data_IF_266326686131
#
_entry.id   IF_266326686131
#
_cell.length_a   1.000
_cell.length_b   1.000
_cell.length_c   1.000
_cell.angle_alpha   90.00
_cell.angle_beta   90.00
_cell.angle_gamma   90.00
#
_symmetry.space_group_name_H-M   'P 1'
#
loop_
_entity.id
_entity.type
_entity.pdbx_description
1 polymer ?
#
# COMPACT_ATOMS: atom_id res chain seq x y z
N UNK A 1 -34.96 18.62 41.52
CA UNK A 1 -35.80 17.34 40.95
C UNK A 1 -36.25 18.16 39.61
N UNK A 2 -36.05 19.58 39.35
CA UNK A 2 -36.00 20.83 38.19
C UNK A 2 -35.47 20.82 37.02
N UNK A 3 -34.26 20.14 37.03
CA UNK A 3 -33.58 20.26 35.54
C UNK A 3 -34.01 18.70 34.48
N UNK A 4 -35.01 17.82 35.48
CA UNK A 4 -35.02 16.87 34.45
C UNK A 4 -36.61 16.83 33.96
N UNK A 5 -37.13 17.87 34.82
CA UNK A 5 -38.78 18.67 33.72
C UNK A 5 -38.38 19.52 32.91
N UNK A 6 -37.56 20.06 32.78
CA UNK A 6 -37.31 20.87 31.55
C UNK A 6 -36.43 20.65 30.23
N UNK A 7 -36.00 19.69 30.59
CA UNK A 7 -35.41 18.64 29.58
C UNK A 7 -36.69 17.90 28.78
N UNK A 8 -37.46 17.28 29.64
CA UNK A 8 -38.83 16.84 29.20
C UNK A 8 -39.93 17.40 28.32
N UNK A 9 -39.88 18.62 28.92
CA UNK A 9 -40.63 19.79 27.90
C UNK A 9 -40.38 20.13 26.98
N UNK A 10 -39.06 20.65 26.78
CA UNK A 10 -38.14 20.83 25.33
C UNK A 10 -38.43 19.80 24.51
N UNK A 11 -38.19 18.42 24.39
CA UNK A 11 -38.45 17.70 23.94
C UNK A 11 -39.45 17.03 23.49
N UNK A 12 -40.90 17.18 23.88
CA UNK A 12 -41.46 16.99 23.56
C UNK A 12 -42.57 17.95 22.06
N UNK A 13 -42.18 19.52 21.99
CA UNK A 13 -42.97 20.36 21.48
C UNK A 13 -42.18 20.32 20.27
N UNK A 14 -41.50 19.53 19.74
CA UNK A 14 -40.66 20.05 18.90
C UNK A 14 -40.76 18.91 17.58
N UNK A 15 -41.79 18.16 17.51
CA UNK A 15 -41.75 16.72 16.27
C UNK A 15 -41.08 17.71 14.80
N UNK A 16 -41.80 18.51 14.78
CA UNK A 16 -41.31 19.79 13.22
C UNK A 16 -39.85 20.09 13.61
N UNK A 17 -39.26 19.78 14.40
CA UNK A 17 -37.93 19.80 14.19
C UNK A 17 -37.05 18.81 14.16
N UNK A 18 -37.51 17.60 14.91
CA UNK A 18 -37.28 16.15 14.23
C UNK A 18 -37.49 15.69 12.87
N UNK A 19 -38.32 16.48 12.27
CA UNK A 19 -38.47 16.35 10.54
C UNK A 19 -37.66 17.28 10.35
N UNK A 20 -37.00 18.38 10.33
CA UNK A 20 -36.25 19.64 10.14
C UNK A 20 -34.89 18.85 10.19
N UNK A 21 -34.86 18.53 11.32
CA UNK A 21 -32.96 18.04 10.91
C UNK A 21 -32.87 16.62 10.73
N UNK A 22 -33.73 15.81 10.33
CA UNK A 22 -33.55 14.51 9.07
C UNK A 22 -33.34 15.17 8.10
N UNK A 23 -34.47 15.94 7.36
CA UNK A 23 -34.43 16.83 5.72
C UNK A 23 -33.10 17.59 5.33
N UNK A 24 -32.24 18.27 6.52
CA UNK A 24 -30.80 18.74 7.04
C UNK A 24 -29.92 18.14 6.76
N UNK A 25 -29.67 16.81 7.32
CA UNK A 25 -29.02 15.40 7.02
C UNK A 25 -29.31 14.92 6.09
N UNK A 26 -30.23 14.80 5.16
CA UNK A 26 -30.44 14.24 3.49
C UNK A 26 -29.93 15.22 2.38
N UNK A 27 -30.19 16.53 2.94
CA UNK A 27 -29.45 17.18 2.07
C UNK A 27 -27.96 17.44 2.13
N UNK A 28 -27.46 17.38 3.37
CA UNK A 28 -26.13 17.53 3.69
C UNK A 28 -25.17 16.37 3.13
N UNK A 29 -26.46 14.96 3.04
CA UNK A 29 -25.27 13.42 2.11
C UNK A 29 -25.55 13.62 0.32
N UNK A 30 -26.32 14.94 0.27
CA UNK A 30 -26.29 15.20 -1.22
C UNK A 30 -25.10 16.17 -1.93
N UNK A 31 -24.78 17.38 -1.11
CA UNK A 31 -24.14 18.00 -1.07
C UNK A 31 -22.84 17.82 -1.18
N UNK A 32 -22.57 16.69 -0.13
CA UNK A 32 -20.80 16.36 -0.17
C UNK A 32 -20.19 15.81 -1.46
N UNK A 33 -21.11 15.79 -2.98
CA UNK A 33 -20.53 15.48 -3.98
C UNK A 33 -20.39 16.76 -5.38
N UNK A 34 -20.43 18.07 -4.29
CA UNK A 34 -20.21 18.86 -5.69
C UNK A 34 -19.42 20.00 -5.27
N UNK A 35 -18.35 19.70 -6.27
CA UNK A 35 -17.46 20.95 -6.15
C UNK A 35 -16.27 20.55 -5.35
N UNK A 36 -15.10 19.98 -5.58
CA UNK A 36 -13.58 20.11 -5.70
C UNK A 36 -13.52 19.91 -7.32
N UNK A 37 -13.37 20.71 -8.30
CA UNK A 37 -12.85 21.39 -9.39
C UNK A 37 -11.77 22.39 -9.45
N UNK A 38 -10.69 22.01 -9.48
CA UNK A 38 -9.65 23.03 -9.66
C UNK A 38 -8.80 23.04 -8.88
N UNK A 39 -7.94 21.89 -8.91
CA UNK A 39 -6.16 22.20 -8.51
C UNK A 39 -6.03 20.71 -9.08
N UNK A 40 -5.39 20.69 -10.48
CA UNK A 40 -4.81 19.53 -10.80
C UNK A 40 -3.98 18.42 -9.79
N UNK A 41 -4.60 17.59 -9.84
CA UNK A 41 -3.64 16.61 -8.66
C UNK A 41 -2.63 16.09 -9.81
N UNK A 42 -1.88 16.48 -9.62
CA UNK A 42 -0.37 16.05 -10.39
C UNK A 42 0.21 13.94 -9.79
N UNK A 43 -0.67 13.89 -10.79
CA UNK A 43 -0.37 12.20 -10.87
C UNK A 43 0.73 11.90 -10.09
N UNK A 44 1.12 10.51 -8.75
CA UNK A 44 1.92 10.66 -8.53
C UNK A 44 2.72 9.27 -9.28
N UNK A 45 4.03 9.58 -9.49
CA UNK A 45 5.15 8.87 -10.02
C UNK A 45 5.81 7.55 -9.58
N UNK A 46 5.39 6.84 -10.43
CA UNK A 46 5.53 5.58 -9.93
C UNK A 46 7.04 5.09 -9.82
N UNK A 47 7.62 4.23 -8.73
CA UNK A 47 8.95 4.13 -8.24
C UNK A 47 9.77 3.18 -9.49
N UNK A 48 10.72 2.88 -10.12
CA UNK A 48 11.40 2.08 -11.15
C UNK A 48 10.68 0.68 -10.73
N UNK A 49 10.81 -0.28 -9.78
CA UNK A 49 10.22 -1.31 -9.20
C UNK A 49 8.76 -1.81 -9.13
N UNK A 50 8.00 -0.51 -9.14
CA UNK A 50 7.08 -0.79 -9.29
C UNK A 50 6.23 -1.10 -10.73
N UNK A 51 7.08 0.16 -11.41
CA UNK A 51 6.67 0.01 -12.85
C UNK A 51 6.90 -1.32 -13.41
N UNK A 52 8.22 -1.42 -13.45
CA UNK A 52 8.59 -2.85 -13.60
C UNK A 52 8.02 -4.11 -13.48
N UNK A 53 7.66 -4.20 -12.41
CA UNK A 53 6.48 -5.42 -11.90
C UNK A 53 4.62 -5.08 -12.73
N UNK A 54 4.44 -3.98 -12.77
CA UNK A 54 3.04 -3.35 -12.91
C UNK A 54 3.30 -3.60 -14.69
N UNK A 55 3.83 -3.11 -15.61
CA UNK A 55 4.01 -3.07 -16.82
C UNK A 55 4.49 -4.97 -17.17
N UNK A 56 5.76 -5.76 -16.23
CA UNK A 56 5.45 -7.19 -16.29
C UNK A 56 4.06 -8.21 -16.40
N UNK A 57 3.65 -7.34 -15.21
CA UNK A 57 2.06 -8.59 -15.47
C UNK A 57 1.26 -7.85 -16.18
N UNK A 58 1.20 -6.60 -16.99
CA UNK A 58 0.65 -6.17 -18.20
C UNK A 58 0.60 -7.32 -19.36
N UNK A 59 1.54 -7.53 -19.39
CA UNK A 59 1.96 -8.55 -20.05
C UNK A 59 1.80 -9.57 -20.18
N UNK A 60 0.89 -10.79 -19.08
CA UNK A 60 1.18 -11.76 -19.15
C UNK A 60 -0.02 -12.28 -20.28
N UNK A 61 0.07 -13.30 -20.53
CA UNK A 61 -0.37 -14.24 -21.46
C UNK A 61 -0.01 -13.51 -23.31
N UNK A 62 0.79 -12.49 -23.22
CA UNK A 62 1.38 -12.25 -24.37
C UNK A 62 2.52 -13.49 -24.97
N UNK A 63 2.12 -14.10 -25.88
CA UNK A 63 2.59 -15.08 -26.70
C UNK A 63 3.59 -14.75 -28.16
N UNK A 64 4.77 -15.35 -28.03
CA UNK A 64 5.12 -15.27 -29.41
C UNK A 64 4.69 -15.93 -30.96
N UNK A 65 5.09 -15.71 -31.32
CA UNK A 65 4.35 -16.41 -32.97
C UNK A 65 5.86 -16.78 -33.91
N UNK A 66 5.05 -17.62 -34.85
CA UNK A 66 5.78 -18.08 -36.17
C UNK A 66 5.60 -17.24 -37.15
N UNK A 67 6.72 -16.82 -38.40
CA UNK A 67 6.08 -15.94 -39.52
C UNK A 67 7.33 -16.57 -40.28
N UNK A 68 7.05 -16.92 -41.69
CA UNK A 68 7.95 -16.91 -42.34
C UNK A 68 8.65 -18.68 -42.23
N UNK A 69 7.89 -19.44 -41.72
CA UNK A 69 8.79 -20.86 -41.12
C UNK A 69 9.71 -20.82 -39.72
N UNK A 70 9.83 -19.49 -39.25
CA UNK A 70 10.81 -19.39 -38.14
C UNK A 70 9.71 -19.47 -37.05
N UNK A 71 10.30 -18.99 -35.69
CA UNK A 71 9.69 -19.25 -34.40
C UNK A 71 9.92 -17.96 -34.01
N UNK A 72 9.42 -17.84 -32.64
CA UNK A 72 10.17 -16.79 -31.42
C UNK A 72 10.07 -15.11 -32.00
N UNK A 73 9.08 -15.37 -33.05
CA UNK A 73 8.58 -13.78 -33.35
C UNK A 73 7.54 -12.91 -31.96
N UNK A 74 7.94 -11.68 -31.80
CA UNK A 74 7.94 -11.22 -30.49
C UNK A 74 7.27 -9.80 -31.03
N UNK A 75 6.63 -9.40 -29.90
CA UNK A 75 6.17 -8.21 -30.08
C UNK A 75 7.20 -6.97 -29.38
N UNK A 76 8.15 -7.78 -28.65
CA UNK A 76 9.38 -7.03 -27.56
C UNK A 76 10.70 -6.50 -28.85
N UNK A 77 10.75 -7.67 -29.53
CA UNK A 77 11.78 -7.42 -30.32
C UNK A 77 11.30 -6.43 -31.36
N UNK A 78 10.15 -6.17 -31.62
CA UNK A 78 9.60 -5.46 -32.74
C UNK A 78 9.60 -3.78 -32.45
N UNK A 79 9.18 -3.89 -30.74
CA UNK A 79 8.85 -2.72 -30.13
C UNK A 79 9.99 -1.72 -29.90
N UNK A 80 11.12 -2.30 -29.59
CA UNK A 80 12.46 -2.25 -29.48
C UNK A 80 13.14 -1.52 -30.78
N UNK A 81 13.40 -2.32 -31.74
CA UNK A 81 13.55 -1.74 -32.88
C UNK A 81 14.78 -2.75 -33.10
N UNK A 82 15.13 -4.01 -32.36
CA UNK A 82 16.02 -4.51 -32.40
C UNK A 82 15.64 -5.70 -33.42
N UNK A 83 17.07 -6.72 -34.06
CA UNK A 83 16.89 -7.98 -35.17
C UNK A 83 16.78 -8.80 -33.76
N UNK A 84 16.10 -9.03 -32.98
CA UNK A 84 15.91 -10.13 -32.15
C UNK A 84 14.89 -11.08 -32.33
N UNK A 85 14.05 -11.05 -33.82
CA UNK A 85 13.01 -11.95 -33.96
C UNK A 85 13.80 -13.13 -34.70
N UNK A 86 13.07 -14.38 -33.99
CA UNK A 86 13.84 -15.54 -34.82
C UNK A 86 14.66 -16.07 -33.34
N UNK A 87 14.92 -15.32 -32.29
CA UNK A 87 15.74 -15.56 -31.40
C UNK A 87 15.55 -15.94 -30.18
N UNK A 88 16.01 -16.48 -29.37
CA UNK A 88 15.20 -16.31 -27.85
C UNK A 88 14.71 -15.00 -26.79
N UNK A 89 14.55 -14.83 -26.85
CA UNK A 89 13.72 -13.50 -26.14
C UNK A 89 13.51 -13.04 -24.32
N UNK A 90 13.59 -14.09 -23.91
CA UNK A 90 13.58 -13.22 -22.30
C UNK A 90 14.33 -12.23 -22.07
N UNK A 91 15.22 -12.09 -22.28
CA UNK A 91 16.20 -11.31 -21.89
C UNK A 91 15.80 -9.85 -22.39
N UNK A 92 15.71 -9.72 -23.98
CA UNK A 92 14.62 -9.08 -24.65
C UNK A 92 13.40 -7.87 -24.17
N UNK A 93 12.31 -9.35 -23.28
CA UNK A 93 11.16 -8.70 -22.59
C UNK A 93 12.04 -8.21 -21.39
N UNK A 94 12.88 -8.34 -20.49
CA UNK A 94 12.82 -8.13 -19.49
C UNK A 94 13.75 -6.15 -19.75
N UNK A 95 14.43 -6.37 -20.69
CA UNK A 95 15.19 -4.88 -21.40
C UNK A 95 14.01 -4.18 -21.98
N UNK A 96 12.95 -4.51 -22.51
CA UNK A 96 11.31 -4.16 -22.96
C UNK A 96 11.07 -3.62 -22.11
N UNK A 97 10.87 -4.01 -20.87
CA UNK A 97 9.92 -4.14 -19.46
C UNK A 97 10.88 -2.53 -18.74
N UNK A 98 12.08 -3.02 -18.92
CA UNK A 98 12.62 -1.61 -18.37
C UNK A 98 12.95 -0.37 -19.05
N UNK A 99 12.86 -0.40 -20.49
CA UNK A 99 12.35 0.66 -21.53
C UNK A 99 11.54 1.32 -20.59
N UNK A 100 10.13 0.01 -21.19
CA UNK A 100 8.50 1.32 -21.07
C UNK A 100 8.33 1.70 -19.26
N UNK A 101 9.31 1.14 -18.36
CA UNK A 101 9.20 1.95 -17.29
C UNK A 101 10.43 2.90 -17.05
N UNK A 102 10.73 3.68 -18.08
CA UNK A 102 11.58 4.88 -18.21
C UNK A 102 12.95 4.82 -17.26
N UNK A 103 13.47 3.41 -17.12
CA UNK A 103 15.21 3.59 -16.48
C UNK A 103 15.74 3.80 -17.38
N UNK A 104 16.94 4.68 -16.84
CA UNK A 104 18.06 5.44 -17.27
C UNK A 104 18.88 3.84 -18.17
N UNK A 105 19.47 4.52 -19.19
CA UNK A 105 20.63 3.59 -19.56
C UNK A 105 21.78 3.65 -18.76
N UNK A 106 22.22 4.53 -17.75
CA UNK A 106 23.20 4.15 -16.46
C UNK A 106 22.65 2.90 -15.77
N UNK A 107 21.45 2.61 -15.89
CA UNK A 107 20.97 0.77 -14.99
C UNK A 107 21.11 -0.31 -15.95
N UNK A 108 20.71 -0.24 -17.42
CA UNK A 108 21.39 -1.34 -18.23
C UNK A 108 21.82 -0.69 -19.54
N UNK A 109 22.57 -1.19 -20.18
CA UNK A 109 23.73 -0.18 -20.94
C UNK A 109 23.54 -1.39 -22.18
N UNK A 110 22.51 -1.77 -23.15
CA UNK A 110 22.96 -2.37 -24.31
C UNK A 110 20.98 -2.29 -25.21
N UNK A 111 21.49 -1.83 -26.56
CA UNK A 111 20.30 -1.88 -27.51
C UNK A 111 20.68 -3.06 -28.67
N UNK A 112 21.65 -3.80 -28.42
CA UNK A 112 21.91 -4.57 -29.40
C UNK A 112 21.10 -5.48 -29.88
N UNK A 113 21.09 -6.23 -30.98
CA UNK A 113 19.89 -7.27 -31.18
C UNK A 113 20.44 -8.39 -30.84
N UNK A 114 21.40 -8.83 -30.40
CA UNK A 114 21.56 -10.28 -29.77
C UNK A 114 21.70 -10.12 -28.22
N UNK A 115 20.71 -9.55 -27.81
CA UNK A 115 20.29 -9.44 -26.51
C UNK A 115 19.99 -10.60 -25.67
N UNK A 116 21.57 -11.21 -24.96
CA UNK A 116 21.33 -12.52 -23.83
C UNK A 116 21.41 -12.70 -22.40
N UNK A 117 20.90 -13.48 -21.93
CA UNK A 117 21.05 -13.48 -20.55
C UNK A 117 22.32 -13.05 -20.47
N UNK A 118 23.11 -13.74 -20.85
CA UNK A 118 24.79 -13.46 -20.24
C UNK A 118 25.22 -11.57 -20.26
N UNK A 119 24.83 -11.49 -21.77
CA UNK A 119 24.90 -9.58 -21.72
C UNK A 119 23.87 -9.02 -20.32
N UNK A 120 23.04 -9.25 -20.22
CA UNK A 120 22.01 -8.64 -19.06
C UNK A 120 22.80 -8.49 -17.99
N UNK A 121 22.96 -10.06 -17.59
CA UNK A 121 23.69 -10.09 -16.28
C UNK A 121 24.49 -9.25 -15.93
N UNK A 122 25.86 -9.88 -17.15
CA UNK A 122 26.87 -8.56 -16.78
C UNK A 122 26.72 -6.59 -16.76
N UNK A 123 26.10 -6.41 -17.64
CA UNK A 123 25.65 -5.20 -17.78
C UNK A 123 24.85 -4.51 -17.19
N UNK A 124 24.20 -5.00 -16.62
CA UNK A 124 22.65 -4.51 -15.37
C UNK A 124 23.70 -3.83 -14.61
N UNK A 125 23.81 -2.84 -14.01
CA UNK A 125 24.54 -2.07 -12.92
C UNK A 125 23.83 -2.15 -11.76
N UNK A 126 24.34 -2.99 -10.67
CA UNK A 126 23.34 -3.37 -9.67
C UNK A 126 23.83 -4.56 -9.26
N UNK A 127 23.83 -4.53 -7.27
CA UNK A 127 24.36 -6.12 -6.87
C UNK A 127 23.75 -7.24 -7.32
N UNK A 128 25.01 -8.04 -7.17
CA UNK A 128 24.22 -9.73 -7.75
C UNK A 128 24.78 -10.70 -6.73
N UNK A 129 23.43 -11.12 -6.61
CA UNK A 129 23.72 -12.67 -5.82
C UNK A 129 23.85 -13.82 -6.24
N UNK A 130 24.08 -14.19 -5.68
CA UNK A 130 24.30 -16.06 -6.00
C UNK A 130 23.49 -16.92 -5.22
N UNK A 131 23.17 -17.82 -5.95
CA UNK A 131 21.74 -18.26 -5.03
C UNK A 131 22.40 -19.30 -3.78
N UNK A 132 22.12 -19.00 -2.41
CA UNK A 132 22.35 -19.42 -1.15
C UNK A 132 23.48 -18.32 -0.17
N UNK A 133 23.69 -17.29 -1.16
CA UNK A 133 24.84 -16.39 -0.14
C UNK A 133 24.05 -15.12 1.20
N UNK A 134 22.65 -15.83 1.24
CA UNK A 134 22.25 -14.98 2.01
C UNK A 134 20.91 -14.48 1.63
N UNK A 135 20.86 -13.51 0.53
CA UNK A 135 20.14 -12.92 -0.09
C UNK A 135 18.92 -13.20 -0.32
N UNK A 136 17.54 -12.46 -0.18
CA UNK A 136 16.63 -12.86 -0.27
C UNK A 136 15.83 -11.68 -0.95
N UNK A 137 15.47 -11.92 -2.57
CA UNK A 137 14.84 -11.42 -3.69
C UNK A 137 13.42 -10.57 -3.11
N UNK A 138 13.60 -9.50 -4.08
CA UNK A 138 12.49 -8.57 -3.40
C UNK A 138 11.46 -7.77 -5.18
N UNK A 139 10.32 -7.69 -5.07
CA UNK A 139 9.70 -7.37 -6.44
C UNK A 139 10.89 -5.86 -7.03
N UNK A 140 10.90 -6.12 -8.49
CA UNK A 140 11.62 -5.70 -9.38
C UNK A 140 12.62 -6.43 -9.39
N UNK A 141 13.60 -7.21 -8.36
CA UNK A 141 14.69 -7.75 -8.77
C UNK A 141 14.42 -8.50 -10.38
N UNK A 142 15.75 -8.97 -10.79
CA UNK A 142 15.80 -10.34 -11.79
C UNK A 142 16.52 -11.64 -11.34
N UNK A 143 15.67 -12.95 -11.28
CA UNK A 143 16.41 -13.98 -11.27
C UNK A 143 16.53 -14.38 -12.47
N UNK A 144 18.10 -14.83 -12.41
CA UNK A 144 18.83 -15.94 -13.79
C UNK A 144 18.82 -17.11 -13.19
N UNK A 145 18.71 -18.04 -14.30
CA UNK A 145 18.53 -19.68 -14.14
C UNK A 145 19.56 -20.06 -14.94
N UNK A 146 20.59 -21.28 -14.27
CA UNK A 146 21.43 -22.14 -15.07
C UNK A 146 20.69 -23.49 -14.94
N UNK A 147 20.66 -23.50 -16.46
CA UNK A 147 20.00 -25.06 -16.16
C UNK A 147 21.17 -26.45 -16.32
N UNK A 148 20.99 -27.57 -16.00
CA UNK A 148 22.18 -28.23 -15.94
C UNK A 148 22.40 -28.88 -16.96
N UNK A 149 21.51 -28.44 -18.24
CA UNK A 149 21.22 -29.34 -19.23
C UNK A 149 21.39 -28.23 -20.70
N UNK A 150 21.76 -26.48 -20.09
CA UNK A 150 22.19 -25.73 -20.70
C UNK A 150 23.35 -25.21 -21.44
N UNK A 151 23.38 -24.85 -22.36
CA UNK A 151 24.91 -24.28 -23.61
C UNK A 151 25.75 -23.35 -23.15
N UNK A 152 25.40 -23.00 -22.24
CA UNK A 152 26.34 -21.45 -21.67
C UNK A 152 25.70 -21.30 -20.13
N UNK A 153 26.90 -20.74 -19.78
CA UNK A 153 26.44 -20.10 -18.09
C UNK A 153 25.03 -19.20 -18.34
N UNK A 154 24.29 -19.13 -17.87
CA UNK A 154 22.93 -18.19 -17.75
C UNK A 154 22.13 -18.92 -18.97
N UNK A 155 20.80 -19.27 -18.79
CA UNK A 155 20.14 -20.05 -19.37
C UNK A 155 19.05 -19.20 -19.55
N UNK A 156 18.43 -18.42 -18.63
CA UNK A 156 17.09 -17.99 -18.57
C UNK A 156 17.01 -16.89 -17.39
N UNK A 157 16.30 -16.01 -17.58
CA UNK A 157 15.79 -14.60 -16.72
C UNK A 157 14.53 -14.45 -16.89
N UNK A 158 13.88 -13.53 -15.17
CA UNK A 158 12.74 -13.29 -15.39
C UNK A 158 12.86 -12.22 -14.36
N UNK A 159 11.63 -11.35 -14.25
CA UNK A 159 11.54 -10.23 -13.13
C UNK A 159 11.22 -10.67 -12.03
N UNK A 160 11.38 -10.67 -10.41
CA UNK A 160 10.47 -10.94 -9.40
C UNK A 160 9.11 -9.87 -9.06
N UNK A 161 8.37 -10.57 -8.89
CA UNK A 161 7.06 -9.63 -8.72
C UNK A 161 6.50 -10.06 -7.20
N UNK A 162 7.13 -10.81 -6.73
CA UNK A 162 6.92 -11.81 -4.98
C UNK A 162 7.73 -12.35 -4.40
N UNK A 163 7.94 -12.13 -2.83
CA UNK A 163 8.65 -13.61 -2.41
C UNK A 163 7.72 -13.76 -0.93
N UNK A 164 7.60 -14.65 -0.73
CA UNK A 164 6.41 -14.64 0.72
C UNK A 164 7.58 -15.39 1.83
N UNK A 165 9.00 -15.44 1.81
CA UNK A 165 9.99 -16.01 2.74
C UNK A 165 10.35 -17.30 2.80
N UNK A 166 9.85 -18.17 1.29
CA UNK A 166 10.20 -19.60 0.99
C UNK A 166 10.10 -19.32 -0.29
N UNK A 167 9.19 -19.10 -1.02
CA UNK A 167 8.64 -19.16 -2.39
C UNK A 167 9.20 -17.71 -2.95
N UNK A 168 9.56 -17.89 -4.09
CA UNK A 168 9.65 -16.10 -5.22
C UNK A 168 8.65 -16.35 -6.31
N UNK A 169 7.84 -15.52 -6.82
CA UNK A 169 7.30 -15.17 -8.15
C UNK A 169 7.82 -14.58 -8.86
N UNK A 170 8.06 -14.95 -10.06
CA UNK A 170 8.38 -14.07 -11.30
C UNK A 170 7.63 -13.95 -12.12
N UNK A 171 8.05 -13.26 -13.30
CA UNK A 171 7.45 -13.12 -14.86
C UNK A 171 8.51 -13.17 -15.49
N UNK A 172 8.45 -14.43 -16.33
CA UNK A 172 9.30 -14.53 -17.64
C UNK A 172 8.75 -14.00 -19.12
N UNK A 173 9.33 -14.17 -20.16
CA UNK A 173 8.70 -14.76 -21.67
C UNK A 173 9.54 -15.51 -22.27
N UNK A 174 9.58 -15.99 -23.56
CA UNK A 174 10.05 -17.41 -23.87
C UNK A 174 10.50 -18.70 -23.03
N UNK A 175 9.68 -18.90 -22.35
CA UNK A 175 10.16 -20.30 -21.06
C UNK A 175 9.17 -21.17 -22.27
N UNK A 176 9.59 -22.45 -22.04
CA UNK A 176 9.53 -23.63 -22.68
C UNK A 176 8.11 -24.17 -21.88
N UNK A 177 8.18 -23.77 -20.31
CA UNK A 177 7.01 -23.88 -19.50
C UNK A 177 5.88 -23.69 -19.80
N UNK A 178 5.79 -21.95 -20.30
CA UNK A 178 4.86 -21.77 -21.01
C UNK A 178 4.58 -22.18 -22.28
N UNK A 179 5.28 -22.22 -22.73
CA UNK A 179 5.21 -22.73 -24.08
C UNK A 179 5.16 -20.96 -25.43
N UNK A 180 6.42 -20.34 -24.87
CA UNK A 180 6.68 -19.23 -25.73
C UNK A 180 5.65 -17.69 -25.37
N UNK A 181 4.94 -17.93 -24.22
CA UNK A 181 4.23 -17.35 -23.38
C UNK A 181 4.56 -16.09 -22.35
N UNK A 182 4.54 -14.96 -21.90
CA UNK A 182 4.86 -14.17 -20.86
C UNK A 182 3.51 -14.91 -19.64
N UNK A 183 4.84 -15.42 -18.52
CA UNK A 183 3.63 -15.96 -18.00
C UNK A 183 3.98 -15.71 -16.41
N UNK A 184 3.56 -15.87 -15.22
CA UNK A 184 4.25 -15.92 -14.13
C UNK A 184 4.26 -17.70 -13.38
N UNK A 185 5.43 -17.63 -12.77
CA UNK A 185 6.20 -18.64 -12.35
C UNK A 185 6.44 -18.65 -10.54
N UNK A 186 6.24 -19.69 -10.44
CA UNK A 186 6.37 -19.78 -8.54
C UNK A 186 7.57 -20.97 -8.07
N UNK A 187 8.75 -20.46 -7.86
CA UNK A 187 9.69 -21.57 -7.15
C UNK A 187 9.94 -21.24 -5.77
N UNK A 188 10.62 -22.38 -5.16
CA UNK A 188 11.31 -22.29 -4.10
C UNK A 188 12.43 -21.44 -4.15
N UNK A 189 13.10 -20.31 -3.18
CA UNK A 189 14.82 -19.69 -4.08
C UNK A 189 15.57 -20.47 -3.30
N UNK A 190 15.59 -21.72 -2.99
CA UNK A 190 16.66 -22.35 -3.29
C UNK A 190 16.14 -23.36 -4.07
N UNK A 191 15.28 -23.38 -5.24
CA UNK A 191 15.35 -24.11 -6.60
C UNK A 191 17.09 -24.03 -7.20
N UNK A 192 17.51 -25.33 -7.83
CA UNK A 192 18.97 -25.40 -8.08
C UNK A 192 19.10 -25.03 -9.38
N UNK A 193 17.99 -25.03 -10.22
CA UNK A 193 17.99 -24.26 -11.34
C UNK A 193 18.45 -22.29 -11.26
N UNK A 194 18.01 -22.29 -10.29
CA UNK A 194 18.51 -20.67 -9.88
C UNK A 194 20.02 -20.32 -9.85
N UNK A 195 20.70 -19.65 -10.60
CA UNK A 195 21.92 -19.00 -10.35
C UNK A 195 21.92 -18.06 -9.24
N UNK A 196 21.00 -17.41 -9.29
CA UNK A 196 21.25 -16.28 -8.76
C UNK A 196 20.70 -15.09 -9.03
N UNK A 197 20.60 -13.87 -8.20
CA UNK A 197 19.70 -12.81 -8.79
C UNK A 197 20.52 -11.56 -8.97
N UNK A 198 20.24 -10.45 -9.65
CA UNK A 198 20.25 -9.14 -10.09
C UNK A 198 19.65 -8.00 -9.09
N UNK A 199 20.16 -6.89 -8.35
CA UNK A 199 19.22 -5.90 -7.52
C UNK A 199 19.65 -4.42 -8.47
N UNK A 200 18.87 -4.72 -9.33
CA UNK A 200 19.36 -2.98 -10.48
C UNK A 200 19.91 -2.31 -9.52
N UNK A 201 20.51 -1.29 -9.93
CA UNK A 201 20.86 0.26 -9.50
C UNK A 201 19.82 1.39 -9.98
N UNK A 202 18.40 0.94 -9.04
CA UNK A 202 17.46 1.77 -9.47
C UNK A 202 18.11 3.36 -8.94
N UNK A 203 18.61 4.02 -9.65
CA UNK A 203 19.33 5.55 -9.21
C UNK A 203 17.82 6.36 -9.68
N UNK A 204 17.24 6.47 -8.37
CA UNK A 204 15.65 7.44 -8.23
C UNK A 204 16.36 8.52 -8.50
N UNK A 205 16.00 9.08 -9.55
CA UNK A 205 16.02 10.50 -9.88
C UNK A 205 15.40 11.57 -9.16
N UNK A 206 15.94 12.53 -8.16
CA UNK A 206 15.62 13.15 -7.21
C UNK A 206 14.19 14.18 -7.71
N UNK A 207 13.75 14.02 -9.14
CA UNK A 207 12.77 14.86 -9.24
C UNK A 207 11.67 14.22 -9.13
N UNK A 208 11.31 12.73 -8.63
CA UNK A 208 9.77 12.28 -8.59
C UNK A 208 9.43 11.77 -6.72
N UNK A 209 10.04 12.70 -6.29
CA UNK A 209 10.04 12.05 -4.68
C UNK A 209 8.71 12.99 -3.90
N UNK A 210 7.86 12.50 -4.39
CA UNK A 210 6.86 12.10 -3.12
C UNK A 210 5.84 10.54 -3.58
N UNK A 211 5.95 9.16 -3.40
CA UNK A 211 5.08 8.80 -3.86
C UNK A 211 4.32 8.35 -2.47
N UNK A 212 4.55 9.11 -1.08
CA UNK A 212 3.49 9.44 -0.12
C UNK A 212 3.96 10.30 0.49
N UNK A 213 2.96 11.22 1.10
CA UNK A 213 3.48 12.66 1.49
C UNK A 213 3.63 12.81 2.75
N UNK A 214 3.67 11.55 3.94
CA UNK A 214 3.87 11.86 4.78
C UNK A 214 4.67 9.74 5.16
N UNK A 215 4.88 9.83 6.42
CA UNK A 215 5.02 8.16 7.05
C UNK A 215 3.73 7.95 7.28
N UNK A 216 3.09 7.20 6.98
CA UNK A 216 1.50 6.48 7.59
C UNK A 216 1.26 4.78 7.39
N UNK A 217 0.72 3.83 8.22
CA UNK A 217 -0.08 2.96 7.76
C UNK A 217 -1.27 2.78 7.35
N UNK A 218 -1.55 1.97 5.99
CA UNK A 218 -2.95 2.19 6.06
C UNK A 218 -3.03 0.46 6.20
N UNK A 219 -4.82 0.10 6.15
CA UNK A 219 -5.38 -1.03 5.55
C UNK A 219 -5.11 -2.16 6.82
N UNK A 220 -4.59 -1.10 8.28
CA UNK A 220 -4.21 -2.18 9.28
C UNK A 220 -5.64 -2.76 9.94
N UNK A 221 -5.09 -4.15 10.38
CA UNK A 221 -5.59 -5.21 11.15
C UNK A 221 -4.61 -5.35 12.11
N UNK A 222 -5.35 -4.34 13.64
CA UNK A 222 -4.05 -4.17 15.31
C UNK A 222 -5.17 -5.19 16.12
N UNK A 223 -4.55 -5.63 16.90
CA UNK A 223 -5.59 -5.99 18.39
C UNK A 223 -6.16 -4.71 18.66
N UNK A 224 -7.46 -4.90 19.31
CA UNK A 224 -8.32 -3.88 19.54
C UNK A 224 -9.35 -4.88 20.61
N UNK A 225 -9.88 -4.38 21.76
CA UNK A 225 -10.16 -4.48 22.69
C UNK A 225 -9.89 -5.45 23.78
N UNK A 226 -10.70 -7.13 24.09
CA UNK A 226 -10.30 -7.71 24.68
C UNK A 226 -10.08 -9.38 23.51
N UNK A 227 -8.71 -9.61 24.17
CA UNK A 227 -8.61 -10.60 23.27
C UNK A 227 -8.54 -11.95 24.06
N UNK A 228 -8.72 -13.43 23.58
CA UNK A 228 -8.41 -14.42 24.44
C UNK A 228 -7.19 -15.01 24.82
N UNK A 229 -6.74 -15.09 26.11
CA UNK A 229 -5.52 -15.78 27.09
C UNK A 229 -5.23 -16.71 25.66
N UNK A 230 -3.46 -16.98 25.30
CA UNK A 230 -3.20 -18.37 24.45
C UNK A 230 -3.76 -18.39 23.07
N UNK A 231 -4.29 -17.43 22.52
CA UNK A 231 -4.79 -17.77 21.17
C UNK A 231 -4.03 -16.66 20.27
N UNK A 232 -3.91 -17.43 19.63
CA UNK A 232 -2.38 -16.25 18.18
C UNK A 232 -3.88 -15.11 17.35
N UNK A 233 -3.46 -14.27 17.27
CA UNK A 233 -4.01 -13.15 16.14
C UNK A 233 -2.72 -12.43 15.46
N UNK A 234 -2.92 -12.29 14.35
CA UNK A 234 -2.41 -12.13 13.55
C UNK A 234 -2.90 -10.47 12.84
N UNK A 235 -1.61 -9.91 12.51
CA UNK A 235 -1.68 -8.56 12.14
C UNK A 235 -1.24 -8.26 10.65
N UNK A 236 -2.17 -7.17 10.15
CA UNK A 236 -1.59 -7.13 8.70
C UNK A 236 -1.82 -5.13 8.74
N UNK A 237 -1.06 -4.63 7.42
CA UNK A 237 -1.48 -3.44 7.27
C UNK A 237 0.44 -2.81 6.55
N UNK A 238 0.23 -2.16 5.62
CA UNK A 238 1.04 -1.33 4.74
C UNK A 238 1.63 0.05 5.61
N UNK A 239 2.66 -0.09 5.82
CA UNK A 239 3.87 1.10 6.00
C UNK A 239 3.83 2.13 4.82
N UNK A 240 3.91 3.01 4.79
CA UNK A 240 4.27 3.86 3.80
C UNK A 240 4.99 5.60 3.75
N UNK A 241 6.56 5.45 2.82
CA UNK A 241 7.26 6.57 3.63
C UNK A 241 7.21 7.14 2.57
N UNK A 242 7.92 8.89 2.67
CA UNK A 242 8.22 9.63 1.66
C UNK A 242 9.72 9.43 0.63
N UNK A 243 10.62 8.52 1.65
CA UNK A 243 11.87 8.15 1.76
C UNK A 243 11.81 6.66 1.66
N UNK A 244 13.19 5.83 1.39
CA UNK A 244 13.44 4.31 1.56
C UNK A 244 12.80 4.02 3.56
N UNK A 245 12.56 3.52 3.46
CA UNK A 245 11.99 2.71 5.08
C UNK A 245 13.59 2.30 5.72
N UNK A 246 14.12 2.76 6.56
CA UNK A 246 15.66 2.19 7.28
C UNK A 246 15.36 1.08 8.26
N UNK A 247 13.50 1.18 9.08
CA UNK A 247 13.01 0.63 9.99
C UNK A 247 12.04 0.35 9.70
N UNK A 248 11.42 -0.50 10.13
CA UNK A 248 9.65 -1.09 10.20
C UNK A 248 9.87 -1.97 11.67
N UNK A 249 9.32 -1.57 12.67
CA UNK A 249 8.94 -2.53 13.67
C UNK A 249 7.53 -2.04 14.25
N UNK A 250 7.12 -3.63 14.45
CA UNK A 250 5.82 -3.92 15.00
C UNK A 250 5.93 -4.42 16.81
N UNK A 251 5.71 -3.96 17.58
CA UNK A 251 5.91 -4.06 19.31
C UNK A 251 5.05 -3.98 19.86
N UNK A 252 5.04 -4.92 21.31
CA UNK A 252 3.97 -5.38 21.85
C UNK A 252 4.59 -4.92 23.37
N UNK A 253 4.24 -4.07 24.23
CA UNK A 253 4.99 -3.61 25.22
C UNK A 253 3.56 -3.90 26.41
N UNK A 254 3.73 -4.34 27.67
CA UNK A 254 2.71 -4.33 29.17
C UNK A 254 2.61 -3.03 29.67
N UNK A 255 1.83 -2.97 30.41
CA UNK A 255 1.36 -1.63 31.46
C UNK A 255 2.36 -0.93 31.65
N UNK A 256 3.78 -1.38 32.56
CA UNK A 256 4.82 -1.23 32.88
C UNK A 256 5.59 -0.43 31.86
N UNK A 257 5.74 -0.71 30.62
CA UNK A 257 6.25 -0.22 29.19
C UNK A 257 7.01 -1.25 29.24
N UNK A 258 7.18 -2.15 29.73
CA UNK A 258 8.20 -3.52 29.50
C UNK A 258 8.30 -4.08 28.06
N UNK A 259 8.43 -4.38 26.82
CA UNK A 259 8.79 -5.12 25.98
C UNK A 259 8.24 -6.23 26.13
N UNK A 260 7.92 -6.78 25.44
CA UNK A 260 6.77 -8.28 25.74
C UNK A 260 7.22 -9.55 24.48
N UNK A 261 6.84 -8.75 23.09
CA UNK A 261 6.95 -9.31 21.89
C UNK A 261 7.00 -8.59 20.87
N UNK A 262 7.66 -8.88 19.80
CA UNK A 262 7.80 -8.14 18.24
C UNK A 262 8.81 -8.17 17.44
N UNK A 263 9.27 -7.29 16.49
CA UNK A 263 9.86 -7.93 15.71
C UNK A 263 10.18 -6.38 14.50
N UNK A 264 11.60 -5.99 13.90
CA UNK A 264 11.87 -5.34 13.19
C UNK A 264 12.43 -5.86 12.14
N UNK A 265 12.27 -4.95 10.96
CA UNK A 265 13.15 -5.02 9.55
C UNK A 265 13.67 -3.47 8.99
N UNK A 266 14.83 -4.09 8.29
CA UNK A 266 15.72 -3.11 7.21
C UNK A 266 14.39 -3.35 6.04
N UNK A 267 13.27 -2.31 5.97
CA UNK A 267 12.79 -2.41 4.69
C UNK A 267 13.29 -2.24 3.38
N UNK A 268 14.22 -1.07 3.31
CA UNK A 268 14.66 -0.76 2.23
C UNK A 268 14.50 -0.08 1.06
N UNK A 269 12.77 -0.24 1.40
CA UNK A 269 12.00 0.78 -0.06
C UNK A 269 10.63 1.45 0.80
N UNK A 270 10.05 1.84 -0.12
CA UNK A 270 8.96 2.89 0.20
C UNK A 270 7.91 2.89 0.67
N UNK A 271 7.41 1.50 0.66
CA UNK A 271 6.72 0.61 1.61
C UNK A 271 6.60 -0.71 2.32
N UNK A 272 6.01 -1.36 2.91
CA UNK A 272 6.51 -2.20 3.79
C UNK A 272 5.13 -2.72 4.82
N UNK A 273 4.80 -4.43 3.99
CA UNK A 273 4.09 -4.90 4.64
C UNK A 273 4.44 -6.16 6.14
N UNK A 274 3.38 -5.14 7.11
CA UNK A 274 3.76 -5.80 8.34
C UNK A 274 3.16 -6.89 8.75
N UNK A 275 2.73 -7.67 8.20
CA UNK A 275 2.53 -9.28 8.00
C UNK A 275 3.57 -9.85 7.87
N UNK A 276 4.91 -9.57 6.97
CA UNK A 276 6.26 -10.24 7.10
C UNK A 276 6.52 -10.19 8.45
N UNK A 277 6.40 -9.72 9.35
CA UNK A 277 6.57 -9.39 10.95
C UNK A 277 5.55 -10.34 11.77
N UNK A 278 4.50 -10.94 11.42
CA UNK A 278 3.29 -11.37 12.27
C UNK A 278 3.94 -12.97 12.31
N UNK A 279 4.89 -13.84 12.18
CA UNK A 279 5.37 -14.62 12.45
C UNK A 279 6.66 -14.88 13.40
N UNK A 280 6.86 -13.85 13.87
CA UNK A 280 7.69 -13.50 14.87
C UNK A 280 7.03 -12.69 16.21
N UNK A 281 5.63 -12.28 16.06
CA UNK A 281 5.22 -11.35 17.52
C UNK A 281 4.39 -12.89 18.04
N UNK A 282 4.61 -12.97 19.19
CA UNK A 282 3.88 -14.38 19.89
C UNK A 282 2.66 -13.70 20.70
N UNK A 283 1.75 -13.19 20.24
CA UNK A 283 0.68 -12.71 20.59
C UNK A 283 -0.31 -14.15 21.66
N UNK A 284 -0.18 -15.63 21.18
CA UNK A 284 -0.49 -16.64 21.92
C UNK A 284 0.32 -16.91 23.14
N UNK A 285 1.37 -16.38 23.41
CA UNK A 285 1.83 -16.62 24.57
C UNK A 285 2.00 -15.20 25.85
N UNK A 286 1.50 -14.38 25.66
CA UNK A 286 0.88 -12.98 26.29
C UNK A 286 0.07 -13.73 27.44
N UNK A 287 0.44 -13.35 28.35
CA UNK A 287 -0.73 -14.03 30.17
C UNK A 287 -2.00 -12.64 29.65
N UNK A 288 -3.11 -13.07 30.91
CA UNK A 288 -3.93 -11.90 30.80
C UNK A 288 -3.22 -10.46 31.18
N UNK A 289 -3.73 -9.67 30.91
CA UNK A 289 -3.06 -8.40 31.20
C UNK A 289 -3.28 -7.40 29.86
N UNK A 290 -2.92 -5.61 30.38
CA UNK A 290 -3.30 -4.64 29.64
C UNK A 290 -1.80 -4.24 28.75
N UNK A 291 -1.99 -4.45 27.28
CA UNK A 291 -1.14 -4.26 26.76
C UNK A 291 -0.94 -3.02 25.86
N UNK A 292 0.07 -2.76 25.06
CA UNK A 292 0.11 -1.43 24.07
C UNK A 292 0.73 -1.57 23.00
N UNK A 293 -0.11 -2.04 21.62
CA UNK A 293 0.64 -2.33 19.92
C UNK A 293 0.88 -1.14 19.58
N UNK A 294 2.13 -0.79 18.80
CA UNK A 294 3.30 -0.36 18.36
C UNK A 294 3.42 -0.37 17.28
N UNK A 295 3.32 0.10 16.30
CA UNK A 295 3.92 0.20 14.69
C UNK A 295 4.58 1.61 14.87
N UNK A 296 6.03 1.25 14.53
CA UNK A 296 7.16 2.39 14.42
C UNK A 296 8.19 2.46 13.13
N UNK A 297 8.45 3.79 12.22
CA UNK A 297 8.98 3.12 11.51
C UNK A 297 9.99 4.93 11.14
N UNK A 298 11.61 4.75 10.34
CA UNK A 298 12.55 5.45 9.81
C UNK A 298 12.70 5.40 8.80
N UNK A 299 12.85 6.16 8.14
CA UNK A 299 13.45 6.19 6.66
C UNK A 299 14.75 7.48 6.66
N UNK A 300 15.04 6.94 5.50
CA UNK A 300 16.24 7.58 4.91
C UNK A 300 16.42 9.17 5.14
N UNK A 301 14.82 9.58 4.94
CA UNK A 301 14.66 11.01 4.66
C UNK A 301 14.68 11.75 6.40
N UNK A 302 14.98 10.94 7.06
CA UNK A 302 15.33 11.01 8.42
C UNK A 302 14.32 10.80 9.23
N UNK A 303 13.23 11.04 8.87
CA UNK A 303 11.86 10.69 9.57
C UNK A 303 11.34 9.66 10.23
N UNK A 304 11.32 9.75 11.80
CA UNK A 304 10.73 8.39 13.00
C UNK A 304 9.50 8.62 13.35
N UNK A 305 9.21 7.80 13.28
CA UNK A 305 7.52 8.43 13.58
C UNK A 305 6.77 6.60 13.93
N UNK A 306 6.28 6.91 14.90
CA UNK A 306 5.12 6.25 15.83
C UNK A 306 3.78 6.31 14.76
N UNK A 307 3.42 5.31 14.10
CA UNK A 307 2.37 5.06 13.03
C UNK A 307 1.12 4.83 13.70
N UNK A 308 1.54 3.79 15.06
CA UNK A 308 0.54 3.01 15.42
C UNK A 308 0.59 3.08 16.70
N UNK A 309 -0.46 3.61 17.92
CA UNK A 309 0.08 3.13 19.21
C UNK A 309 -1.28 2.86 19.69
N UNK A 310 -1.72 1.84 20.33
CA UNK A 310 -2.99 1.62 20.58
C UNK A 310 -3.10 0.65 21.89
N UNK A 311 -4.04 0.56 22.59
CA UNK A 311 -4.07 -0.59 23.55
C UNK A 311 -4.93 -1.78 23.60
N UNK A 312 -4.69 -2.94 23.81
CA UNK A 312 -5.63 -3.87 23.90
C UNK A 312 -5.35 -4.57 25.27
N UNK A 313 -6.05 -5.80 25.68
CA UNK A 313 -6.17 -6.30 27.05
C UNK A 313 -6.12 -7.81 26.04
N UNK A 314 -5.64 -8.53 27.27
CA UNK A 314 -5.80 -9.82 27.13
C UNK A 314 -6.30 -10.81 28.06
N UNK A 315 -7.66 -11.59 28.25
CA UNK A 315 -7.56 -12.67 29.14
C UNK A 315 -9.60 -11.38 30.09
N UNK A 316 -9.43 -12.31 30.73
CA UNK A 316 -11.04 -11.54 31.22
C UNK A 316 -10.54 -10.76 32.70
N UNK A 317 -10.04 -8.92 32.32
CA UNK A 317 -9.42 -8.08 32.96
C UNK A 317 -10.88 -7.55 33.54
N UNK A 318 -10.76 -7.69 35.32
CA UNK A 318 -12.25 -7.34 35.97
C UNK A 318 -12.37 -5.73 35.92
N UNK A 319 -11.65 -5.15 35.54
CA UNK A 319 -11.70 -3.49 35.10
C UNK A 319 -12.21 -3.10 33.86
N UNK A 320 -12.70 -3.90 32.96
CA UNK A 320 -12.73 -3.69 31.65
C UNK A 320 -14.17 -2.96 31.34
N UNK A 321 -14.91 -3.40 32.25
CA UNK A 321 -15.94 -2.25 32.58
C UNK A 321 -16.22 -1.08 32.74
N UNK A 322 -15.47 -0.72 34.24
CA UNK A 322 -15.44 0.32 34.01
C UNK A 322 -14.45 1.58 33.75
N UNK A 323 -13.51 1.09 32.56
CA UNK A 323 -12.47 1.55 31.53
C UNK A 323 -13.60 2.13 30.38
N UNK A 324 -14.17 0.87 29.74
CA UNK A 324 -15.32 1.43 28.72
C UNK A 324 -16.63 2.51 28.74
N UNK A 325 -16.75 2.49 30.36
CA UNK A 325 -17.80 3.40 31.15
C UNK A 325 -16.91 5.09 31.22
N UNK A 326 -15.75 5.16 30.88
CA UNK A 326 -14.99 6.31 31.11
C UNK A 326 -14.43 7.03 29.82
N UNK A 327 -13.70 5.48 29.10
CA UNK A 327 -13.67 6.30 27.37
C UNK A 327 -15.17 6.59 26.91
N UNK A 328 -16.38 6.25 26.95
CA UNK A 328 -17.75 6.69 26.48
C UNK A 328 -17.85 7.87 26.85
N UNK A 329 -17.50 8.13 28.48
CA UNK A 329 -17.99 9.80 29.16
C UNK A 329 -16.91 10.94 28.11
N UNK A 330 -15.34 10.29 28.07
CA UNK A 330 -14.85 11.11 27.28
C UNK A 330 -15.33 11.62 25.55
N UNK A 331 -15.47 10.30 25.40
CA UNK A 331 -15.93 10.46 23.78
C UNK A 331 -17.63 11.47 24.09
N UNK A 332 -18.00 11.39 24.70
CA UNK A 332 -19.00 12.11 24.59
C UNK A 332 -18.91 13.70 25.39
N UNK A 333 -18.20 14.21 26.38
CA UNK A 333 -17.31 15.30 26.19
C UNK A 333 -16.77 16.07 25.56
N UNK A 334 -16.22 15.49 24.32
CA UNK A 334 -15.35 15.99 23.09
C UNK A 334 -16.42 16.17 22.31
N UNK A 335 -17.85 15.44 22.00
CA UNK A 335 -18.49 15.84 20.90
C UNK A 335 -19.59 17.05 21.62
N UNK A 336 -19.34 17.21 22.61
CA UNK A 336 -20.14 18.68 23.60
C UNK A 336 -19.48 19.40 23.38
N UNK A 337 -18.14 19.50 23.28
CA UNK A 337 -17.19 20.82 22.63
C UNK A 337 -17.62 20.82 21.18
N UNK A 338 -17.11 20.16 20.60
CA UNK A 338 -17.43 20.40 19.03
C UNK A 338 -18.29 20.64 18.69
N UNK A 339 -19.96 20.24 19.20
CA UNK A 339 -20.92 21.38 19.08
C UNK A 339 -21.03 22.52 19.36
N UNK A 340 -20.24 22.43 20.20
CA UNK A 340 -20.16 24.35 21.55
C UNK A 340 -20.19 25.24 20.23
N UNK A 341 -18.44 24.82 19.18
CA UNK A 341 -17.66 25.20 18.45
C UNK A 341 -18.67 25.46 17.48
N UNK A 342 -18.94 24.77 16.72
CA UNK A 342 -19.81 24.46 15.25
C UNK A 342 -21.09 25.62 15.98
N UNK A 343 -21.65 25.88 17.22
CA UNK A 343 -23.01 26.63 17.16
C UNK A 343 -22.35 28.04 17.25
N UNK A 344 -21.24 28.30 17.75
CA UNK A 344 -20.22 29.80 17.81
C UNK A 344 -20.17 29.88 16.31
N UNK A 345 -19.71 28.97 15.33
CA UNK A 345 -19.06 29.56 13.85
C UNK A 345 -20.88 29.56 13.20
N UNK A 346 -21.54 29.23 13.78
CA UNK A 346 -23.00 29.60 12.50
C UNK A 346 -23.29 30.89 13.25
N UNK A 347 -23.32 31.33 14.67
CA UNK A 347 -23.77 32.78 15.07
C UNK A 347 -23.09 33.64 14.38
N UNK A 348 -21.27 33.02 14.15
CA UNK A 348 -20.39 33.98 13.30
C UNK A 348 -20.85 34.90 11.78
N UNK A 349 -21.07 33.21 11.55
CA UNK A 349 -21.92 33.23 9.78
C UNK A 349 -23.51 34.09 9.91
N UNK A 350 -23.56 34.12 10.88
CA UNK A 350 -25.44 34.69 10.81
C UNK A 350 -25.20 35.95 10.98
N UNK A 351 -24.11 36.19 11.91
CA UNK A 351 -23.74 37.50 12.29
C UNK A 351 -23.22 38.39 10.73
N UNK A 352 -22.89 38.00 10.14
CA UNK A 352 -22.14 38.51 8.71
C UNK A 352 -22.78 38.77 7.53
N UNK A 353 -23.62 38.06 7.64
CA UNK A 353 -24.69 38.00 6.61
C UNK A 353 -26.31 37.94 6.14
N UNK A 354 -27.00 38.85 7.18
CA UNK A 354 -28.45 37.85 7.23
C UNK A 354 -29.25 38.40 6.36
N UNK A 355 -28.89 38.88 5.35
CA UNK A 355 -29.90 38.97 3.86
C UNK A 355 -29.84 37.86 2.83
N UNK A 356 -28.59 37.31 2.80
CA UNK A 356 -28.27 36.36 2.02
C UNK A 356 -29.17 34.62 2.55
N UNK A 357 -28.79 34.76 3.92
CA UNK A 357 -29.91 33.36 4.50
C UNK A 357 -31.03 33.99 4.27
N UNK A 358 -31.80 34.94 4.51
CA UNK A 358 -33.15 35.11 4.42
C UNK A 358 -33.99 34.70 2.65
N UNK A 359 -33.38 34.77 1.56
CA UNK A 359 -33.30 34.58 0.41
C UNK A 359 -33.27 33.14 0.50
N UNK A 360 -32.19 32.63 0.49
CA UNK A 360 -32.59 31.04 0.71
C UNK A 360 -33.31 30.31 1.61
N UNK A 361 -33.71 30.55 2.64
CA UNK A 361 -34.90 29.98 3.49
C UNK A 361 -36.15 29.99 3.06
N UNK A 362 -36.47 31.09 2.33
CA UNK A 362 -38.20 31.72 1.32
C UNK A 362 -37.83 30.60 0.37
N UNK A 363 -36.49 30.49 -0.53
CA UNK A 363 -36.82 29.73 -1.43
C UNK A 363 -36.99 28.56 -1.25
N UNK A 364 -36.41 27.82 -0.47
CA UNK A 364 -36.32 26.28 -0.50
C UNK A 364 -37.52 25.88 0.62
N UNK A 365 -38.59 26.60 1.22
CA UNK A 365 -39.56 26.17 2.34
C UNK A 365 -40.85 26.63 1.56
N UNK A 366 -40.82 27.02 0.33
CA UNK A 366 -42.46 27.49 -0.48
C UNK A 366 -42.53 26.79 -1.88
N UNK A 367 -41.38 26.05 -2.55
CA UNK A 367 -41.59 25.25 -3.65
C UNK A 367 -40.85 24.28 -3.41
N UNK A 368 -41.33 22.61 -2.72
CA UNK A 368 -40.23 21.49 -2.97
C UNK A 368 -40.72 20.77 -3.93
N UNK A 369 -40.79 20.89 -4.63
CA UNK A 369 -41.29 20.56 -6.50
C UNK A 369 -39.69 20.82 -7.16
N UNK A 370 -38.89 22.02 -6.55
CA UNK A 370 -38.08 22.77 -8.25
C UNK A 370 -36.46 22.04 -7.44
N UNK A 371 -36.53 20.65 -7.73
CA UNK A 371 -34.99 20.07 -7.73
C UNK A 371 -34.55 19.85 -9.32
N UNK A 372 -34.65 20.88 -10.03
CA UNK A 372 -34.45 20.45 -11.75
C UNK A 372 -33.90 21.39 -12.14
N UNK A 373 -32.43 21.80 -12.28
CA UNK A 373 -31.54 22.70 -13.15
C UNK A 373 -31.03 23.84 -12.53
N UNK A 374 -29.71 23.48 -11.57
CA UNK A 374 -28.41 24.37 -12.58
C UNK A 374 -27.08 23.39 -11.62
N UNK A 375 -26.39 23.84 -12.96
CA UNK A 375 -25.22 22.70 -12.60
C UNK A 375 -23.82 23.96 -11.70
#
# INVERSE_FOLDING_TARGET
MEIRNNIRGFMIKNVKLKRKMAILLLLLFTVSNVVVQGAGAVKAEESSRDAIVRIAKEEIGNQEYEKDGIENWNKYSTDLGVDGNGYAWCAIFVYWVFKQAGLKQSVYKNVSNWMSVYYTYNETNGEKHVRGDGYYPVPGDLVVFDWKNGGNQFDHIGIVINYDGSTMTYIDGNSESSNGTVAEHTYSVNEETIYGYICPDYEDSEAALIKYEELKVDGTVFPEGNLEEGKPFSISGVVQSPSALTKVSVNIYNEAGEWMTGAESEAGGYSFDIHRLDNAISFGKLSAGNYRFVVYAENKGGDKKTLTDKNFSIGNIEGGAQQKKADIKEKIRENAIKLKLYGKKLEKIYTKNPVLIRCFFNEVLENPGFVRVCK
#
